data_IF_780536747169
#
_entry.id   IF_780536747169
#
_cell.length_a   1.000
_cell.length_b   1.000
_cell.length_c   1.000
_cell.angle_alpha   90.00
_cell.angle_beta   90.00
_cell.angle_gamma   90.00
#
_symmetry.space_group_name_H-M   'P 1'
#
loop_
_entity.id
_entity.type
_entity.pdbx_description
1 polymer ?
#
# COMPACT_ATOMS: atom_id res chain seq x y z
N UNK A 1 62.58 42.55 59.43
CA UNK A 1 63.30 41.26 58.50
C UNK A 1 62.51 40.22 58.47
N UNK A 2 61.71 40.19 57.27
CA UNK A 2 60.54 39.47 56.56
C UNK A 2 61.05 37.64 56.54
N UNK A 3 60.05 37.22 57.12
CA UNK A 3 59.47 36.02 56.32
C UNK A 3 58.14 35.39 57.34
N UNK A 4 57.12 35.83 56.41
CA UNK A 4 55.94 34.65 56.80
C UNK A 4 56.04 33.65 56.09
N UNK A 5 56.02 32.27 56.65
CA UNK A 5 55.46 30.99 56.52
C UNK A 5 54.65 30.71 56.10
N UNK A 6 54.09 30.90 54.80
CA UNK A 6 52.75 30.27 54.21
C UNK A 6 52.62 28.86 54.13
N UNK A 7 51.77 28.07 54.76
CA UNK A 7 51.51 26.65 54.75
C UNK A 7 50.63 26.83 53.60
N UNK A 8 50.71 26.03 52.62
CA UNK A 8 50.15 25.77 51.66
C UNK A 8 49.08 24.20 51.97
N UNK A 9 47.51 24.32 52.58
CA UNK A 9 46.73 24.00 52.58
C UNK A 9 46.15 23.12 51.22
N UNK A 10 46.27 22.04 51.46
CA UNK A 10 46.17 21.12 49.68
C UNK A 10 44.87 20.81 49.75
N UNK A 11 43.55 21.69 49.41
CA UNK A 11 42.35 21.47 48.87
C UNK A 11 42.44 20.28 48.38
N UNK A 12 41.76 19.43 48.03
CA UNK A 12 41.90 17.95 47.16
C UNK A 12 40.58 18.53 46.79
N UNK A 13 40.36 19.41 45.78
CA UNK A 13 38.43 18.83 45.08
C UNK A 13 38.59 17.54 44.39
N UNK A 14 38.32 17.29 45.09
CA UNK A 14 37.62 15.81 44.18
C UNK A 14 36.45 16.14 43.34
N UNK A 15 37.38 16.23 41.68
CA UNK A 15 36.78 16.64 40.54
C UNK A 15 35.75 15.24 40.00
N UNK A 16 34.18 15.27 40.97
CA UNK A 16 33.69 14.11 39.90
C UNK A 16 33.26 14.59 38.86
N UNK A 17 34.29 13.52 37.98
CA UNK A 17 33.86 13.89 36.23
C UNK A 17 32.56 12.55 36.27
N UNK A 18 31.70 13.65 35.80
CA UNK A 18 30.75 13.02 35.58
C UNK A 18 30.74 13.12 34.16
N UNK A 19 30.82 11.75 33.81
CA UNK A 19 31.22 10.95 32.40
C UNK A 19 29.58 11.13 32.05
N UNK A 20 29.32 12.13 31.37
CA UNK A 20 28.22 12.52 30.30
C UNK A 20 28.49 11.14 29.54
N UNK A 21 28.13 9.85 29.22
CA UNK A 21 27.82 9.14 28.15
C UNK A 21 26.65 10.09 27.09
N UNK A 22 27.45 10.53 26.37
CA UNK A 22 26.74 11.04 25.51
C UNK A 22 25.48 9.66 24.73
N UNK A 23 24.34 9.73 24.45
CA UNK A 23 23.65 8.65 23.80
C UNK A 23 24.14 8.87 22.42
N UNK A 24 24.47 7.78 21.87
CA UNK A 24 24.43 7.60 20.50
C UNK A 24 23.25 7.98 20.08
N UNK A 25 22.75 8.80 19.56
CA UNK A 25 21.71 9.35 18.56
C UNK A 25 21.87 7.91 16.96
N UNK A 26 22.09 6.77 18.05
CA UNK A 26 21.64 5.38 16.34
C UNK A 26 19.94 6.81 16.29
N UNK A 27 19.98 7.63 15.11
CA UNK A 27 18.75 8.62 14.89
C UNK A 27 18.64 6.99 13.92
N UNK A 28 17.32 6.40 14.20
CA UNK A 28 16.89 5.43 12.85
C UNK A 28 16.17 5.87 11.92
N UNK A 29 17.08 6.39 10.31
CA UNK A 29 16.45 7.00 9.43
C UNK A 29 14.75 7.26 9.98
N UNK A 30 14.69 8.41 9.95
CA UNK A 30 13.07 9.27 9.59
C UNK A 30 12.44 8.15 8.32
N UNK A 31 11.19 7.77 9.22
CA UNK A 31 10.78 7.11 8.30
C UNK A 31 9.77 7.62 7.01
N UNK A 32 10.25 9.10 6.72
CA UNK A 32 9.82 9.69 6.00
C UNK A 32 11.14 9.17 4.41
N UNK A 33 12.00 8.41 5.07
CA UNK A 33 12.71 8.10 3.88
C UNK A 33 12.23 6.58 2.97
N UNK A 34 11.58 5.97 3.56
CA UNK A 34 10.91 4.66 2.88
C UNK A 34 9.48 4.96 2.09
N UNK A 35 9.05 6.31 2.30
CA UNK A 35 8.14 6.98 1.23
C UNK A 35 8.65 7.17 -0.19
N UNK A 36 9.98 7.49 -0.18
CA UNK A 36 10.64 8.47 -1.36
C UNK A 36 10.68 7.91 -2.65
N UNK A 37 10.32 6.29 -2.41
CA UNK A 37 11.38 5.25 -3.53
C UNK A 37 9.35 4.42 -3.97
N UNK A 38 8.44 4.94 -3.46
CA UNK A 38 6.54 3.68 -3.74
C UNK A 38 7.25 2.59 -3.55
N UNK A 39 6.21 1.75 -3.78
CA UNK A 39 6.49 0.57 -3.51
C UNK A 39 7.30 -0.34 -4.09
N UNK A 40 7.75 -1.84 -4.38
CA UNK A 40 8.19 -2.35 -4.64
C UNK A 40 7.69 -4.04 -4.93
N UNK A 41 8.44 -4.34 -5.89
CA UNK A 41 7.65 -6.37 -6.11
C UNK A 41 7.13 -7.00 -4.42
N UNK A 42 8.41 -6.76 -3.82
CA UNK A 42 8.52 -7.30 -2.59
C UNK A 42 7.13 -7.40 -1.32
N UNK A 43 6.78 -5.78 -1.66
CA UNK A 43 5.86 -5.22 -1.05
C UNK A 43 4.46 -6.39 -1.17
N UNK A 44 4.26 -6.85 -2.18
CA UNK A 44 3.30 -8.27 -2.44
C UNK A 44 3.62 -8.75 -1.33
N UNK A 45 4.18 -9.50 -0.54
CA UNK A 45 4.43 -10.44 1.29
C UNK A 45 3.64 -9.43 1.92
N UNK A 46 3.48 -7.94 2.22
CA UNK A 46 3.06 -7.83 2.90
C UNK A 46 1.69 -7.20 2.93
N UNK A 47 1.02 -7.44 1.48
CA UNK A 47 -0.23 -7.67 1.17
C UNK A 47 -0.69 -8.85 1.40
N UNK A 48 -0.01 -9.74 1.52
CA UNK A 48 -0.48 -11.83 1.34
C UNK A 48 -0.54 -11.39 2.93
N UNK A 49 0.41 -10.91 4.03
CA UNK A 49 0.49 -10.94 5.17
C UNK A 49 -0.73 -10.09 6.13
N UNK A 50 -1.27 -9.08 5.41
CA UNK A 50 -2.42 -8.55 5.74
C UNK A 50 -3.78 -9.22 5.42
N UNK A 51 -3.77 -9.90 4.13
CA UNK A 51 -5.22 -10.63 3.79
C UNK A 51 -5.03 -11.69 4.29
N UNK A 52 -3.79 -12.94 4.93
CA UNK A 52 -4.14 -13.73 5.84
C UNK A 52 -4.55 -13.81 7.22
N UNK A 53 -4.52 -12.57 7.82
CA UNK A 53 -4.99 -12.24 8.92
C UNK A 53 -6.79 -12.33 9.05
N UNK A 54 -7.44 -11.49 7.87
CA UNK A 54 -8.60 -11.87 7.57
C UNK A 54 -8.95 -13.49 7.21
N UNK A 55 -7.80 -14.61 6.55
CA UNK A 55 -8.53 -15.67 6.17
C UNK A 55 -8.57 -15.74 4.74
N UNK A 56 -7.94 -14.82 3.99
CA UNK A 56 -7.82 -14.55 2.31
C UNK A 56 -5.93 -14.63 2.01
N UNK A 57 -5.88 -15.70 1.18
CA UNK A 57 -4.78 -16.24 0.82
C UNK A 57 -4.45 -15.80 -0.62
N UNK A 58 -3.23 -15.77 -0.61
CA UNK A 58 -2.24 -15.74 -1.96
C UNK A 58 -1.83 -16.75 -2.60
N UNK A 59 -1.97 -16.79 -3.28
CA UNK A 59 -1.00 -17.92 -4.49
C UNK A 59 0.40 -17.27 -4.76
N UNK A 60 1.78 -18.07 -4.66
CA UNK A 60 3.02 -17.90 -4.95
C UNK A 60 2.73 -16.44 -6.44
N UNK A 61 2.94 -15.41 -6.33
CA UNK A 61 3.39 -14.72 -7.54
C UNK A 61 4.01 -15.50 -8.31
N UNK A 62 3.30 -15.19 -9.38
CA UNK A 62 3.89 -16.27 -10.98
C UNK A 62 4.02 -14.94 -11.91
N UNK A 63 5.63 -14.72 -12.61
CA UNK A 63 5.86 -13.76 -13.80
C UNK A 63 5.39 -14.01 -14.86
N UNK A 64 4.85 -13.15 -15.52
CA UNK A 64 4.63 -12.89 -17.15
C UNK A 64 5.22 -11.91 -17.72
N UNK A 65 6.29 -12.07 -18.44
CA UNK A 65 6.88 -11.31 -19.20
C UNK A 65 6.62 -11.28 -20.65
N UNK A 66 5.98 -12.55 -21.36
CA UNK A 66 5.46 -12.68 -22.67
C UNK A 66 4.31 -11.17 -22.83
N UNK A 67 3.80 -12.04 -24.50
CA UNK A 67 2.21 -10.82 -24.63
C UNK A 67 1.58 -10.72 -24.16
N UNK A 68 1.31 -11.60 -22.74
CA UNK A 68 0.03 -12.70 -22.45
C UNK A 68 0.41 -11.09 -21.19
N UNK A 69 1.11 -10.07 -20.90
CA UNK A 69 1.39 -9.06 -19.79
C UNK A 69 -0.15 -8.30 -19.93
N UNK A 70 -0.71 -7.80 -20.61
CA UNK A 70 -1.86 -7.19 -20.87
C UNK A 70 -2.92 -7.76 -20.25
N UNK A 71 -3.01 -9.05 -20.25
CA UNK A 71 -4.04 -9.61 -19.43
C UNK A 71 -4.15 -9.60 -18.16
N UNK A 72 -2.98 -9.29 -17.03
CA UNK A 72 -2.50 -9.30 -15.74
C UNK A 72 -2.73 -7.78 -15.20
N UNK A 73 -2.06 -7.21 -16.55
CA UNK A 73 -1.38 -5.62 -15.87
C UNK A 73 -2.42 -4.46 -17.19
N UNK A 74 -3.73 -5.18 -16.81
CA UNK A 74 -4.45 -3.88 -17.89
C UNK A 74 -5.20 -3.16 -17.31
N UNK A 75 -4.27 -1.97 -17.16
CA UNK A 75 -5.04 -0.31 -16.96
C UNK A 75 -4.91 0.45 -18.05
N UNK A 76 -3.85 0.86 -18.85
CA UNK A 76 -4.48 1.40 -20.30
C UNK A 76 -2.94 1.54 -21.06
N UNK A 77 -3.01 1.32 -22.66
CA UNK A 77 -2.14 1.21 -23.40
C UNK A 77 -1.40 2.08 -23.16
N UNK A 78 -0.92 3.36 -22.83
CA UNK A 78 0.12 4.20 -22.73
C UNK A 78 1.02 4.03 -20.70
N UNK A 79 0.03 3.22 -19.87
CA UNK A 79 0.66 2.38 -18.67
C UNK A 79 1.41 1.18 -19.28
N UNK A 80 0.78 0.29 -20.25
CA UNK A 80 0.92 -1.18 -20.17
C UNK A 80 2.34 -1.00 -21.75
N UNK A 81 2.49 0.01 -22.20
CA UNK A 81 3.66 0.31 -23.04
C UNK A 81 5.09 0.57 -22.40
N UNK A 82 4.67 0.82 -21.02
CA UNK A 82 6.01 1.34 -20.29
C UNK A 82 5.98 -0.29 -19.11
N UNK A 83 5.62 -1.68 -19.10
CA UNK A 83 5.66 -2.62 -18.25
C UNK A 83 6.62 -3.78 -19.79
N UNK A 84 7.72 -4.35 -19.22
CA UNK A 84 8.16 -5.26 -19.83
C UNK A 84 7.79 -6.46 -18.37
N UNK A 85 7.65 -6.13 -17.49
CA UNK A 85 7.91 -7.45 -16.15
C UNK A 85 6.35 -7.23 -15.71
N UNK A 86 5.65 -8.27 -15.51
CA UNK A 86 4.53 -8.26 -14.81
C UNK A 86 4.59 -9.67 -13.54
N UNK A 87 3.78 -9.16 -12.42
CA UNK A 87 3.90 -10.96 -11.57
C UNK A 87 2.42 -10.37 -10.67
N UNK A 88 1.54 -11.93 -11.44
CA UNK A 88 0.31 -12.16 -10.85
C UNK A 88 0.20 -12.65 -9.82
N UNK A 89 -0.63 -12.78 -9.21
CA UNK A 89 -0.88 -13.67 -7.47
C UNK A 89 -2.55 -13.87 -7.93
N UNK A 90 -3.44 -14.84 -7.71
CA UNK A 90 -4.32 -15.64 -7.01
C UNK A 90 -4.87 -15.24 -5.55
N UNK A 91 -6.10 -14.78 -5.51
CA UNK A 91 -6.68 -14.21 -4.45
C UNK A 91 -8.02 -15.51 -4.36
N UNK A 92 -8.15 -16.55 -2.81
CA UNK A 92 -8.64 -16.87 -2.74
C UNK A 92 -9.13 -16.59 -0.90
N UNK A 93 -11.08 -16.94 -0.97
CA UNK A 93 -11.53 -16.26 0.15
C UNK A 93 -11.39 -17.16 0.93
N UNK A 94 -11.80 -17.69 2.35
CA UNK A 94 -11.98 -18.30 3.78
C UNK A 94 -12.27 -19.96 3.16
N UNK A 95 -12.84 -19.68 1.96
CA UNK A 95 -14.09 -20.65 1.88
C UNK A 95 -13.28 -21.62 0.44
N UNK A 96 -12.38 -21.18 -0.21
CA UNK A 96 -11.44 -21.57 -0.79
C UNK A 96 -12.13 -21.15 -2.52
N UNK A 97 -12.78 -20.49 -2.11
CA UNK A 97 -13.16 -19.70 -3.40
C UNK A 97 -12.47 -18.73 -4.27
N UNK A 98 -12.50 -18.82 -5.57
CA UNK A 98 -11.22 -17.57 -5.96
C UNK A 98 -12.32 -16.08 -6.13
N UNK A 99 -11.51 -15.09 -5.75
CA UNK A 99 -12.12 -14.34 -5.57
C UNK A 99 -11.48 -13.11 -6.61
N UNK A 100 -10.05 -13.30 -6.92
CA UNK A 100 -9.73 -13.03 -8.18
C UNK A 100 -8.09 -12.95 -7.98
N UNK A 101 -7.56 -11.49 -8.82
CA UNK A 101 -5.79 -11.55 -9.01
C UNK A 101 -5.29 -10.25 -8.41
N UNK A 102 -4.15 -10.01 -7.54
CA UNK A 102 -3.33 -9.28 -7.49
C UNK A 102 -2.25 -8.79 -8.34
N UNK A 103 -2.00 -8.22 -9.49
CA UNK A 103 -1.02 -8.10 -10.28
C UNK A 103 0.07 -7.26 -10.28
N UNK A 104 1.53 -7.14 -10.15
CA UNK A 104 1.91 -5.79 -10.11
C UNK A 104 2.87 -5.97 -11.57
N UNK A 105 2.94 -4.45 -12.05
CA UNK A 105 3.65 -4.14 -12.98
C UNK A 105 4.60 -3.06 -13.36
N UNK A 106 5.82 -3.28 -14.40
CA UNK A 106 6.53 -2.69 -14.49
C UNK A 106 7.89 -2.72 -14.96
N UNK A 107 9.29 -2.61 -14.90
CA UNK A 107 10.53 -2.94 -15.40
C UNK A 107 11.25 -3.75 -14.21
N UNK A 108 11.82 -5.19 -14.29
CA UNK A 108 12.51 -5.66 -13.37
C UNK A 108 13.11 -4.44 -12.21
N UNK A 109 12.61 -4.74 -10.79
CA UNK A 109 12.99 -3.81 -9.77
C UNK A 109 12.43 -2.56 -9.48
N UNK A 110 11.88 -2.62 -10.41
CA UNK A 110 10.55 -1.00 -10.41
C UNK A 110 9.34 -1.30 -11.29
N UNK A 111 8.51 -1.80 -9.88
CA UNK A 111 6.67 -1.51 -10.66
C UNK A 111 6.61 0.31 -10.77
N UNK A 112 5.54 0.14 -11.47
CA UNK A 112 5.05 1.49 -11.48
C UNK A 112 3.12 1.30 -11.28
N UNK A 113 2.87 0.35 -11.01
CA UNK A 113 1.61 -0.53 -10.87
C UNK A 113 1.32 -1.20 -9.78
N UNK A 114 0.17 -1.14 -9.31
CA UNK A 114 -0.11 -2.84 -8.76
C UNK A 114 -1.89 -2.36 -8.99
N UNK A 115 -2.72 -3.83 -8.90
CA UNK A 115 -3.84 -3.59 -9.77
C UNK A 115 -4.78 -5.07 -8.69
N UNK A 116 -5.65 -4.75 -8.29
CA UNK A 116 -6.15 -5.70 -8.09
C UNK A 116 -7.72 -5.76 -8.54
N UNK A 117 -8.10 -7.08 -8.79
CA UNK A 117 -9.10 -7.48 -9.74
C UNK A 117 -9.98 -8.55 -8.98
N UNK A 118 -11.56 -8.04 -8.66
CA UNK A 118 -12.03 -9.23 -8.09
C UNK A 118 -13.35 -9.13 -8.75
N UNK A 119 -14.17 -10.45 -8.59
CA UNK A 119 -14.95 -10.73 -9.48
C UNK A 119 -16.45 -11.11 -8.23
N UNK A 120 -17.31 -10.16 -8.74
CA UNK A 120 -18.87 -10.57 -7.59
C UNK A 120 -19.66 -10.89 -8.85
N UNK A 121 -20.82 -11.66 -8.54
CA UNK A 121 -21.74 -12.42 -8.67
C UNK A 121 -22.50 -12.68 -7.56
N UNK A 122 -24.05 -12.95 -7.79
CA UNK A 122 -24.84 -12.57 -8.60
C UNK A 122 -24.96 -10.85 -9.31
N UNK A 123 -24.82 -10.36 -7.81
CA UNK A 123 -24.69 -8.82 -7.16
C UNK A 123 -23.40 -8.39 -7.16
N UNK A 124 -23.40 -7.23 -7.16
CA UNK A 124 -22.22 -6.22 -7.28
C UNK A 124 -21.27 -6.12 -5.68
N UNK A 125 -22.52 -6.47 -4.76
CA UNK A 125 -21.94 -6.20 -3.47
C UNK A 125 -22.07 -7.73 -2.67
N UNK A 126 -22.09 -8.99 -3.80
CA UNK A 126 -22.08 -10.07 -3.16
C UNK A 126 -20.88 -10.38 -2.72
N UNK A 127 -19.84 -9.71 -2.88
CA UNK A 127 -18.38 -9.24 -2.02
C UNK A 127 -17.88 -8.36 -1.82
N UNK A 128 -18.84 -7.36 -1.37
CA UNK A 128 -18.34 -5.74 -0.58
C UNK A 128 -17.72 -6.49 0.57
N UNK A 129 -17.32 -7.16 1.43
CA UNK A 129 -16.34 -7.35 2.35
C UNK A 129 -15.03 -7.66 2.11
N UNK A 130 -15.12 -8.16 0.93
CA UNK A 130 -13.33 -9.22 0.43
C UNK A 130 -13.00 -8.29 -0.44
N UNK A 131 -14.26 -7.17 -1.30
CA UNK A 131 -13.66 -6.15 -1.92
C UNK A 131 -12.79 -5.15 -0.98
N UNK A 132 -13.45 -4.90 0.20
CA UNK A 132 -13.13 -4.02 1.10
C UNK A 132 -11.99 -4.59 1.69
N UNK A 133 -11.77 -5.46 2.59
CA UNK A 133 -10.22 -6.20 2.58
C UNK A 133 -9.07 -6.18 1.86
N UNK A 134 -9.45 -6.54 0.51
CA UNK A 134 -8.55 -6.93 -0.06
C UNK A 134 -7.79 -5.14 -0.64
N UNK A 135 -8.66 -4.54 -0.92
CA UNK A 135 -8.68 -3.23 -1.48
C UNK A 135 -7.63 -2.32 -0.32
N UNK A 136 -8.31 -1.97 0.77
CA UNK A 136 -7.36 -1.90 1.91
C UNK A 136 -6.34 -2.50 2.01
N UNK A 137 -5.70 -3.60 2.30
CA UNK A 137 -4.76 -4.00 2.87
C UNK A 137 -3.62 -3.94 1.40
N UNK A 138 -3.72 -3.82 0.36
CA UNK A 138 -3.28 -3.37 -1.03
C UNK A 138 -3.19 -1.72 -0.65
N UNK A 139 -3.75 -0.82 -0.42
CA UNK A 139 -3.41 0.63 -0.12
C UNK A 139 -2.81 0.51 0.93
N UNK A 140 -3.11 0.55 2.35
CA UNK A 140 -1.95 0.46 3.57
C UNK A 140 -0.43 -0.28 2.95
N UNK A 141 -0.27 -1.24 2.48
CA UNK A 141 0.92 -2.10 1.90
C UNK A 141 1.61 -1.30 1.22
N UNK A 142 0.45 -0.56 0.04
CA UNK A 142 1.66 -0.07 -0.80
C UNK A 142 2.00 1.53 -1.12
N UNK A 143 0.77 2.33 -0.30
CA UNK A 143 0.85 3.65 -0.57
C UNK A 143 1.06 4.43 0.83
N UNK A 144 -0.01 4.48 1.87
CA UNK A 144 0.61 4.05 3.48
C UNK A 144 -1.02 3.72 3.88
N UNK A 145 -0.90 3.63 5.39
CA UNK A 145 -1.65 3.31 6.82
C UNK A 145 -2.53 4.67 7.37
N UNK A 146 -2.02 5.52 6.46
CA UNK A 146 -2.43 7.64 6.86
C UNK A 146 -3.71 7.69 6.00
N UNK A 147 -4.74 7.05 6.08
CA UNK A 147 -6.06 7.40 5.59
C UNK A 147 -6.57 7.85 6.19
N UNK A 148 -6.79 7.98 7.63
CA UNK A 148 -7.29 9.03 8.37
C UNK A 148 -6.83 9.78 8.57
N UNK A 149 -5.78 10.28 8.94
CA UNK A 149 -5.08 11.42 9.01
C UNK A 149 -5.53 12.34 7.48
N UNK A 150 -5.26 12.04 6.46
CA UNK A 150 -5.22 12.84 5.41
C UNK A 150 -6.43 12.44 4.57
N UNK A 151 -7.35 11.83 4.40
CA UNK A 151 -8.56 11.85 4.29
C UNK A 151 -8.98 11.95 2.46
N UNK A 152 -8.07 11.85 2.00
CA UNK A 152 -8.25 11.96 0.39
C UNK A 152 -9.59 11.97 -0.25
N UNK A 153 -10.31 12.66 -0.92
CA UNK A 153 -11.28 12.90 -1.72
C UNK A 153 -12.31 12.96 -0.65
N UNK A 154 -11.66 14.02 0.66
CA UNK A 154 -13.11 13.81 1.64
C UNK A 154 -13.44 12.88 2.30
N UNK A 155 -13.14 11.41 1.70
CA UNK A 155 -13.36 10.05 2.53
C UNK A 155 -12.61 10.00 3.93
N UNK A 156 -13.38 9.76 4.85
CA UNK A 156 -12.91 9.26 6.38
C UNK A 156 -12.56 7.96 6.49
N UNK A 157 -12.51 6.73 5.61
CA UNK A 157 -12.12 5.98 5.39
C UNK A 157 -12.00 5.29 3.73
N UNK A 158 -11.00 4.26 4.05
CA UNK A 158 -11.36 3.36 2.44
C UNK A 158 -12.27 2.77 2.60
N UNK A 159 -12.69 2.17 3.23
CA UNK A 159 -14.21 1.33 2.70
C UNK A 159 -15.52 2.23 2.43
N UNK A 160 -15.23 3.82 3.50
CA UNK A 160 -16.24 4.51 2.86
C UNK A 160 -16.13 5.15 1.22
N UNK A 161 -14.96 4.99 0.70
CA UNK A 161 -14.50 5.27 -0.47
C UNK A 161 -15.27 4.50 -1.13
N UNK A 162 -14.85 3.42 -0.81
CA UNK A 162 -15.41 1.90 -1.67
C UNK A 162 -17.02 2.10 -1.88
N UNK A 163 -17.89 2.04 -0.83
CA UNK A 163 -18.97 2.21 -0.22
C UNK A 163 -19.48 3.22 -0.90
N UNK A 164 -19.41 4.89 -1.57
CA UNK A 164 -19.20 5.28 -1.65
C UNK A 164 -19.77 4.97 -3.79
N UNK A 165 -19.01 4.55 -4.40
CA UNK A 165 -18.38 4.08 -5.14
C UNK A 165 -19.45 3.19 -5.78
N UNK A 166 -19.89 1.81 -4.94
CA UNK A 166 -20.56 1.21 -4.79
C UNK A 166 -22.03 1.66 -5.05
N UNK A 167 -22.44 2.03 -4.15
CA UNK A 167 -24.20 3.27 -4.21
C UNK A 167 -23.51 4.13 -5.38
N UNK A 168 -23.00 4.81 -5.60
CA UNK A 168 -22.95 5.15 -6.98
C UNK A 168 -23.13 4.73 -8.25
N UNK A 169 -22.25 3.39 -8.18
CA UNK A 169 -22.42 2.39 -9.20
C UNK A 169 -24.17 1.73 -9.30
N UNK A 170 -24.70 1.26 -7.96
CA UNK A 170 -26.09 0.83 -8.05
C UNK A 170 -26.99 1.65 -8.57
N UNK A 171 -26.87 2.97 -7.69
CA UNK A 171 -28.08 3.96 -8.13
C UNK A 171 -28.03 4.47 -9.95
N UNK A 172 -26.89 4.53 -10.68
CA UNK A 172 -26.38 4.02 -11.88
C UNK A 172 -27.26 3.30 -12.75
N UNK A 173 -27.73 3.25 -14.84
CA UNK A 173 -27.68 2.31 -15.19
C UNK A 173 -27.00 1.13 -15.14
N UNK A 174 -25.62 1.60 -14.72
CA UNK A 174 -25.04 0.16 -14.39
C UNK A 174 -23.98 -0.02 -16.13
N UNK A 175 -24.57 0.58 -17.27
CA UNK A 175 -24.66 0.06 -18.57
C UNK A 175 -23.09 0.75 -18.74
N UNK A 176 -22.36 1.66 -17.93
CA UNK A 176 -21.19 2.47 -17.95
C UNK A 176 -20.17 2.24 -16.99
N UNK A 177 -18.75 1.90 -17.04
CA UNK A 177 -17.84 1.59 -16.30
C UNK A 177 -18.16 3.13 -15.14
N UNK A 178 -18.08 2.89 -13.98
CA UNK A 178 -17.97 4.00 -12.87
C UNK A 178 -16.59 3.94 -12.27
N UNK A 179 -15.62 5.11 -11.99
CA UNK A 179 -14.60 5.22 -12.33
C UNK A 179 -14.59 6.64 -11.01
N UNK A 180 -13.65 6.40 -9.89
CA UNK A 180 -12.93 6.96 -8.82
C UNK A 180 -11.66 7.18 -8.74
N UNK A 181 -11.32 8.50 -8.09
CA UNK A 181 -9.74 8.60 -8.29
C UNK A 181 -9.61 9.34 -6.99
N UNK A 182 -8.70 9.23 -6.62
CA UNK A 182 -8.06 9.85 -5.30
C UNK A 182 -6.65 9.99 -5.62
N UNK A 183 -6.00 11.06 -5.40
CA UNK A 183 -4.97 11.69 -5.20
C UNK A 183 -4.45 12.35 -3.70
N UNK A 184 -3.26 12.49 -3.57
CA UNK A 184 -2.79 12.91 -2.16
C UNK A 184 -2.84 12.29 -0.71
N UNK A 185 -2.00 11.06 -1.18
CA UNK A 185 -1.20 9.60 -0.88
C UNK A 185 -0.06 9.68 -0.94
N UNK A 186 0.87 10.50 -0.92
CA UNK A 186 2.29 10.19 -1.11
C UNK A 186 2.53 10.49 -2.47
N UNK A 187 3.09 10.03 -3.29
CA UNK A 187 3.58 10.34 -4.82
C UNK A 187 2.37 9.23 -5.83
N UNK A 188 1.62 8.45 -5.21
CA UNK A 188 0.75 7.43 -5.98
C UNK A 188 -0.67 8.09 -5.86
N UNK A 189 -1.31 7.55 -7.17
CA UNK A 189 -2.72 8.16 -7.96
C UNK A 189 -3.83 6.69 -7.55
N UNK A 190 -4.83 6.55 -7.09
CA UNK A 190 -5.82 5.40 -6.16
C UNK A 190 -6.71 5.24 -7.30
N UNK A 191 -7.04 4.45 -8.21
CA UNK A 191 -8.41 4.87 -9.19
C UNK A 191 -9.03 3.27 -8.27
N UNK A 192 -10.54 3.59 -8.64
CA UNK A 192 -11.15 2.64 -8.09
C UNK A 192 -12.47 2.36 -9.24
N UNK A 193 -12.24 1.58 -9.73
CA UNK A 193 -13.21 1.17 -11.21
C UNK A 193 -14.57 -0.07 -11.12
N UNK A 194 -15.33 -0.26 -11.37
CA UNK A 194 -16.69 -0.70 -11.40
C UNK A 194 -17.28 -1.03 -12.58
N UNK A 195 -16.87 -2.33 -13.39
CA UNK A 195 -17.88 -2.81 -14.88
C UNK A 195 -18.30 -3.72 -14.36
N UNK A 196 -19.63 -4.38 -15.80
CA UNK A 196 -20.45 -5.24 -15.68
C UNK A 196 -19.51 -5.91 -17.06
N UNK A 197 -19.10 -7.55 -16.64
CA UNK A 197 -19.07 -8.36 -17.47
C UNK A 197 -19.49 -9.93 -17.49
N UNK A 198 -20.38 -9.73 -18.83
CA UNK A 198 -20.99 -11.31 -18.41
C UNK A 198 -21.99 -12.31 -17.30
N UNK A 199 -22.69 -10.72 -16.92
CA UNK A 199 -23.51 -10.74 -16.06
C UNK A 199 -22.65 -11.19 -14.70
N UNK A 200 -21.00 -10.80 -14.45
CA UNK A 200 -20.53 -10.09 -12.78
C UNK A 200 -20.35 -9.07 -13.07
N UNK A 201 -19.98 -8.25 -11.53
CA UNK A 201 -19.53 -6.92 -12.04
C UNK A 201 -17.89 -7.27 -11.46
N UNK A 202 -16.97 -6.66 -12.27
CA UNK A 202 -15.42 -6.36 -11.89
C UNK A 202 -15.16 -5.67 -10.92
N UNK A 203 -14.92 -5.91 -9.86
CA UNK A 203 -14.44 -4.94 -8.61
C UNK A 203 -12.64 -4.44 -9.02
N UNK A 204 -12.10 -3.29 -9.85
CA UNK A 204 -10.86 -3.03 -9.86
C UNK A 204 -10.72 -2.11 -9.28
N UNK A 205 -9.07 -2.54 -7.85
CA UNK A 205 -8.22 -1.16 -7.72
C UNK A 205 -7.04 -0.80 -8.51
N UNK A 206 -6.66 0.31 -8.58
CA UNK A 206 -5.29 0.64 -9.42
C UNK A 206 -4.64 1.67 -8.43
N UNK A 207 -3.26 0.95 -8.35
CA UNK A 207 -2.33 2.05 -7.57
C UNK A 207 -1.44 2.31 -8.22
N UNK A 208 -1.33 3.40 -9.30
CA UNK A 208 -0.02 4.50 -9.59
C UNK A 208 1.09 4.88 -9.18
N UNK A 209 2.44 4.32 -9.85
CA UNK A 209 3.61 5.80 -9.37
C UNK A 209 3.64 6.78 -10.38
#
# INVERSE_FOLDING_TARGET
MNSKIIIPIIVIIISAAAIFLIPEESSMPSSENLYQYGFTFYDVEKIKTSLSEENIFMSTPSPVTDHTIGNYCAIRDDILSKISYCTTTAIQGPDGRSLGNISMGGVPDNPIMAIAVIESKPFVNSKSDEVKIVFESMIESLVCDCWNEKQPGGFESIEAWIDAAEIKYVESSQTTPLKSTVDGLGDETLILEITTKNESYLWTLIVLK
#
